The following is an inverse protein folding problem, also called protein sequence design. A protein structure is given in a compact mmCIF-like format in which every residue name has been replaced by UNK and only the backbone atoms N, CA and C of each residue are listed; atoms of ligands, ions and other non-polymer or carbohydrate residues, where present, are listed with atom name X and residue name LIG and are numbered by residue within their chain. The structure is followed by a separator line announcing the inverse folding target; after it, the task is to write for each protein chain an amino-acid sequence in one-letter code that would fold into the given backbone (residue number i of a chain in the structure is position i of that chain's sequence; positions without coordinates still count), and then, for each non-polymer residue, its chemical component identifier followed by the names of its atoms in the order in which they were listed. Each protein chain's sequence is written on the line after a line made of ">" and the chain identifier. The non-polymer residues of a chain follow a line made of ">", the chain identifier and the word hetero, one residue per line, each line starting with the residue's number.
data_IF_323440906469
#
_entry.id   IF_323440906469
#
_cell.length_a   1.000
_cell.length_b   1.000
_cell.length_c   1.000
_cell.angle_alpha   90.00
_cell.angle_beta   90.00
_cell.angle_gamma   90.00
#
_symmetry.space_group_name_H-M   'P 1'
#
loop_
_entity.id
_entity.type
_entity.pdbx_description
1 polymer ?
#
# COMPACT_ATOMS: atom_id res chain seq x y z
N UNK A 1 -8.58 10.19 3.92
CA UNK A 1 -7.17 9.49 3.91
C UNK A 1 -6.86 8.87 2.28
N UNK A 2 -7.54 7.68 2.02
CA UNK A 2 -7.90 7.28 0.64
C UNK A 2 -7.96 8.08 -0.12
N UNK A 3 -8.64 9.04 -0.41
CA UNK A 3 -8.14 9.84 -1.45
C UNK A 3 -6.79 10.34 -1.95
N UNK A 4 -5.94 10.67 -0.86
CA UNK A 4 -4.73 11.14 -1.40
C UNK A 4 -3.93 9.80 -2.22
N UNK A 5 -4.34 8.71 -2.06
CA UNK A 5 -3.47 7.80 -2.78
C UNK A 5 -4.75 6.76 -3.88
N UNK A 6 -5.72 7.73 -4.27
CA UNK A 6 -6.74 7.49 -5.78
C UNK A 6 -6.04 7.94 -7.16
N UNK A 7 -5.10 7.80 -6.87
CA UNK A 7 -4.37 8.17 -7.82
C UNK A 7 -3.55 7.07 -8.34
N UNK A 8 -3.66 6.24 -7.58
CA UNK A 8 -2.65 5.18 -7.99
C UNK A 8 -3.30 3.80 -8.66
N UNK A 9 -4.73 3.97 -8.59
CA UNK A 9 -5.48 2.84 -9.18
C UNK A 9 -5.43 3.35 -10.85
N UNK A 10 -5.51 2.19 -11.60
CA UNK A 10 -4.85 1.54 -13.22
C UNK A 10 -3.42 1.91 -13.54
N UNK A 11 -2.65 2.28 -11.65
CA UNK A 11 -1.00 1.99 -12.24
C UNK A 11 -0.45 0.55 -12.15
N UNK A 12 0.69 0.78 -12.86
CA UNK A 12 0.72 -0.95 -12.95
C UNK A 12 2.23 -1.20 -11.59
N UNK A 13 2.51 -2.61 -11.42
CA UNK A 13 2.96 -2.69 -10.49
C UNK A 13 4.75 -1.83 -10.66
N UNK A 14 5.04 -1.52 -11.83
CA UNK A 14 6.57 -1.01 -12.06
C UNK A 14 6.28 0.55 -11.87
N UNK A 15 4.84 0.94 -11.69
CA UNK A 15 4.54 2.91 -11.97
C UNK A 15 4.46 2.99 -10.48
N UNK A 16 3.87 1.82 -9.36
CA UNK A 16 4.19 1.54 -8.35
C UNK A 16 5.24 1.92 -7.01
N UNK A 17 6.02 0.94 -7.76
CA UNK A 17 7.30 0.67 -7.95
C UNK A 17 8.42 2.06 -7.38
N UNK A 18 7.77 3.06 -8.73
CA UNK A 18 8.55 4.29 -9.03
C UNK A 18 7.98 5.42 -8.41
N UNK A 19 6.80 5.37 -7.48
CA UNK A 19 6.17 6.57 -7.00
C UNK A 19 6.47 5.97 -5.40
N UNK A 20 6.59 4.55 -4.61
CA UNK A 20 6.72 4.00 -3.27
C UNK A 20 7.56 2.92 -3.09
N UNK A 21 8.55 3.09 -3.80
CA UNK A 21 9.79 2.35 -4.04
C UNK A 21 9.16 1.06 -3.67
N UNK A 22 10.00 -0.47 -3.96
CA UNK A 22 9.92 -1.92 -3.90
C UNK A 22 9.68 -2.66 -2.72
N UNK A 23 10.01 -1.84 -1.50
CA UNK A 23 9.75 -2.18 0.06
C UNK A 23 9.84 -4.17 -0.27
N UNK A 24 9.64 -4.47 0.50
CA UNK A 24 9.63 -6.00 0.82
C UNK A 24 8.48 -7.05 -0.05
N UNK A 25 7.87 -6.22 -1.00
CA UNK A 25 6.48 -7.08 -1.92
C UNK A 25 7.28 -7.36 -3.04
N UNK A 26 6.91 -8.69 -2.92
CA UNK A 26 6.84 -10.02 -4.38
C UNK A 26 6.36 -9.99 -5.26
N UNK A 27 6.73 -9.47 -6.45
CA UNK A 27 6.23 -8.68 -7.73
C UNK A 27 5.59 -9.62 -8.20
N UNK A 28 5.71 -11.08 -8.41
CA UNK A 28 4.26 -11.77 -9.13
C UNK A 28 3.28 -12.06 -8.06
N UNK A 29 2.94 -11.52 -6.48
CA UNK A 29 1.51 -10.85 -5.62
C UNK A 29 1.09 -10.07 -6.32
N UNK A 30 -0.71 -10.42 -5.90
CA UNK A 30 -1.31 -9.61 -6.10
C UNK A 30 -1.60 -8.89 -5.56
N UNK A 31 -1.64 -8.78 -3.68
CA UNK A 31 -1.43 -7.72 -3.45
C UNK A 31 -0.49 -7.04 -2.66
N UNK A 32 0.23 -6.18 -2.33
CA UNK A 32 1.47 -5.23 -1.79
C UNK A 32 0.62 -4.86 -0.14
N UNK A 33 1.79 -4.48 0.33
CA UNK A 33 1.52 -3.67 1.37
C UNK A 33 2.68 -2.50 1.57
N UNK A 34 1.94 -1.12 2.10
CA UNK A 34 3.34 -0.42 2.11
C UNK A 34 2.56 0.04 3.81
N UNK A 35 4.01 0.77 4.28
CA UNK A 35 3.74 1.11 5.78
C UNK A 35 3.98 2.97 5.38
N UNK A 36 2.74 3.54 5.37
CA UNK A 36 2.75 4.95 5.36
C UNK A 36 3.19 5.90 6.59
N UNK A 37 3.08 5.06 7.97
CA UNK A 37 3.33 5.90 9.03
C UNK A 37 3.39 4.67 10.58
N UNK A 38 4.58 4.78 11.41
CA UNK A 38 4.26 4.19 12.53
C UNK A 38 4.67 5.26 13.64
N UNK A 39 4.04 6.13 14.74
CA UNK A 39 3.93 6.54 15.86
C UNK A 39 4.45 5.64 17.10
N UNK A 40 5.26 6.39 17.62
CA UNK A 40 5.83 6.10 19.46
C UNK A 40 5.08 5.50 20.11
N UNK A 41 3.86 5.62 19.82
CA UNK A 41 2.60 5.23 20.70
C UNK A 41 2.10 3.64 19.93
N UNK A 42 2.47 3.44 19.18
CA UNK A 42 2.02 1.99 18.59
C UNK A 42 0.89 2.10 17.35
N UNK A 43 0.60 3.19 16.78
CA UNK A 43 -0.38 3.25 16.38
C UNK A 43 0.43 3.53 14.42
N UNK A 44 -0.21 2.83 13.82
CA UNK A 44 0.83 2.13 12.29
C UNK A 44 -0.55 2.71 11.55
N UNK A 45 -0.04 2.66 10.21
CA UNK A 45 -0.90 3.18 9.10
C UNK A 45 -0.63 2.49 8.23
N UNK A 46 -0.90 1.29 7.31
CA UNK A 46 -0.62 0.44 6.25
C UNK A 46 -1.58 0.99 5.06
N UNK A 47 -1.10 0.86 4.06
CA UNK A 47 -1.61 1.13 2.77
C UNK A 47 -1.41 -0.56 1.86
N UNK A 48 -2.68 -0.89 1.89
CA UNK A 48 -2.69 -1.99 1.19
C UNK A 48 -3.20 -1.94 -0.67
N UNK A 49 -2.50 -2.41 -1.19
CA UNK A 49 -2.79 -2.58 -2.95
C UNK A 49 -3.26 -3.75 -3.30
N UNK A 50 -4.27 -3.78 -4.40
CA UNK A 50 -4.56 -5.19 -5.05
C UNK A 50 -4.56 -5.00 -6.45
N UNK A 51 -3.86 -6.21 -6.95
CA UNK A 51 -3.72 -5.92 -8.28
C UNK A 51 -4.51 -7.39 -8.62
N UNK A 52 -4.87 -6.56 -10.24
CA UNK A 52 -5.78 -7.66 -11.39
C UNK A 52 -4.66 -7.42 -12.57
N UNK A 53 -4.19 -8.57 -13.21
CA UNK A 53 -3.61 -8.43 -15.09
C UNK A 53 -2.56 -7.14 -14.60
N UNK A 54 -1.59 -7.15 -13.39
CA UNK A 54 -0.83 -5.91 -13.37
C UNK A 54 -1.37 -4.15 -12.52
N UNK A 55 -2.38 -4.59 -12.80
CA UNK A 55 -2.97 -2.93 -12.58
C UNK A 55 -3.74 -3.00 -11.12
N UNK A 56 -3.33 -1.61 -10.29
CA UNK A 56 -4.00 -1.37 -9.31
C UNK A 56 -5.32 -1.57 -9.24
N UNK A 57 -6.66 -2.37 -8.87
CA UNK A 57 -7.99 -2.25 -8.91
C UNK A 57 -8.37 -1.99 -7.35
N UNK A 58 -7.90 -2.16 -6.95
CA UNK A 58 -8.66 -1.33 -5.33
C UNK A 58 -7.58 -1.12 -4.41
N UNK A 59 -7.60 -0.23 -3.57
CA UNK A 59 -7.02 0.10 -2.26
C UNK A 59 -7.02 0.80 -0.88
N UNK A 60 -7.06 -0.09 -0.11
CA UNK A 60 -7.22 0.37 1.39
C UNK A 60 -6.39 0.97 2.22
N UNK A 61 -6.96 1.76 3.23
CA UNK A 61 -5.64 2.23 4.34
C UNK A 61 -5.90 1.81 5.40
N UNK A 62 -5.48 0.95 6.18
CA UNK A 62 -5.98 0.28 7.37
C UNK A 62 -5.05 0.85 8.33
N UNK A 63 -5.58 1.58 9.80
CA UNK A 63 -4.99 1.70 10.50
C UNK A 63 -5.15 0.77 12.02
N UNK A 64 -3.72 0.27 12.54
CA UNK A 64 -4.02 -0.61 13.48
C UNK A 64 -2.95 -0.16 14.54
N UNK A 65 -3.36 -0.63 15.98
CA UNK A 65 -2.78 -0.07 17.19
C UNK A 65 -1.89 -1.31 17.79
N UNK A 66 -0.79 -1.06 18.19
CA UNK A 66 0.02 -2.41 18.75
C UNK A 66 -0.77 -2.69 20.27
N UNK A 67 -1.57 -3.88 20.50
CA UNK A 67 -2.18 -4.17 22.05
C UNK A 67 -0.50 -4.23 22.98
N UNK A 68 -0.25 -3.48 23.66
CA UNK A 68 0.59 -3.74 24.50
C UNK A 68 -0.05 -4.46 25.91
#
# INVERSE_FOLDING_TARGET
>A
MSEKYKYLIGKTKQEVISILGQEFNFFPADHWSYELYTTWWGKQAILYLYFQKDLVVDLKIIIRYWKF
#
